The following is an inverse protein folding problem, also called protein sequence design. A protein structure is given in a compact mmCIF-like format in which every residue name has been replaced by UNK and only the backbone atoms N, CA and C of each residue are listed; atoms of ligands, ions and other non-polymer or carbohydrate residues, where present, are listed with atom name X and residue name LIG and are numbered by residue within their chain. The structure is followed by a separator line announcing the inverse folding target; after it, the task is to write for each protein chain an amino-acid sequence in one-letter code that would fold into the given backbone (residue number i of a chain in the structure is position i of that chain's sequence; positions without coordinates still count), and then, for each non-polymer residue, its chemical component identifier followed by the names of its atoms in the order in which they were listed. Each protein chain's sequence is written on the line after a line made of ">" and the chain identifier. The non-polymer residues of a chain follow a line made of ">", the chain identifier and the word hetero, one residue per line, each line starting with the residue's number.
data_IF_526095034261
#
_entry.id   IF_526095034261
#
_cell.length_a   1.000
_cell.length_b   1.000
_cell.length_c   1.000
_cell.angle_alpha   90.00
_cell.angle_beta   90.00
_cell.angle_gamma   90.00
#
_symmetry.space_group_name_H-M   'P 1'
#
loop_
_entity.id
_entity.type
_entity.pdbx_description
1 polymer ?
#
# COMPACT_ATOMS: atom_id res chain seq x y z
N UNK A 1 14.39 -12.29 13.16
CA UNK A 1 13.48 -11.71 11.87
C UNK A 1 11.80 -12.03 11.86
N UNK A 2 11.23 -11.28 12.07
CA UNK A 2 9.36 -11.23 11.57
C UNK A 2 9.06 -12.10 10.43
N UNK A 3 8.57 -13.13 10.00
CA UNK A 3 8.20 -13.34 8.44
C UNK A 3 6.41 -12.50 8.53
N UNK A 4 6.52 -11.89 7.47
CA UNK A 4 5.14 -11.49 6.96
C UNK A 4 4.13 -12.62 6.19
N UNK A 5 3.48 -13.43 6.63
CA UNK A 5 2.45 -13.91 5.87
C UNK A 5 1.23 -13.53 5.28
N UNK A 6 1.10 -13.91 3.85
CA UNK A 6 -0.33 -13.54 3.62
C UNK A 6 -1.09 -14.66 3.56
N UNK A 7 -1.97 -15.18 4.23
CA UNK A 7 -3.04 -16.46 4.00
C UNK A 7 -4.19 -15.53 3.04
N UNK A 8 -4.48 -16.81 2.52
CA UNK A 8 -6.17 -16.68 1.78
C UNK A 8 -6.84 -16.69 2.79
N UNK A 9 -7.05 -17.14 4.02
CA UNK A 9 -8.46 -16.96 5.15
C UNK A 9 -8.90 -15.45 5.04
N UNK A 10 -8.27 -14.38 4.79
CA UNK A 10 -8.44 -13.46 4.77
C UNK A 10 -9.97 -12.21 4.21
N UNK A 11 -10.83 -12.89 4.76
CA UNK A 11 -12.60 -12.99 4.27
C UNK A 11 -12.62 -11.23 3.16
N UNK A 12 -13.01 -11.33 2.30
CA UNK A 12 -13.18 -10.42 0.82
C UNK A 12 -14.15 -8.99 1.39
N UNK A 13 -13.88 -8.02 0.81
CA UNK A 13 -14.80 -7.04 -0.22
C UNK A 13 -14.87 -7.97 -1.46
N UNK A 14 -16.21 -8.72 -1.94
CA UNK A 14 -16.38 -9.46 -3.12
C UNK A 14 -15.99 -10.46 -3.57
N UNK A 15 -16.10 -11.22 -4.61
CA UNK A 15 -16.00 -12.31 -4.88
C UNK A 15 -14.75 -12.44 -5.81
N UNK A 16 -13.34 -11.90 -5.62
CA UNK A 16 -12.28 -11.84 -5.93
C UNK A 16 -11.18 -13.04 -5.14
N UNK A 17 -10.79 -13.89 -5.79
CA UNK A 17 -9.37 -14.38 -4.99
C UNK A 17 -8.31 -13.79 -4.87
N UNK A 18 -8.07 -12.46 -5.21
CA UNK A 18 -7.31 -11.79 -5.18
C UNK A 18 -6.15 -11.56 -3.17
N UNK A 19 -4.82 -11.22 -3.78
CA UNK A 19 -4.03 -11.32 -2.87
C UNK A 19 -4.21 -9.73 -1.62
N UNK A 20 -4.63 -9.67 -0.86
CA UNK A 20 -4.96 -9.14 0.17
C UNK A 20 -3.82 -8.85 2.15
N UNK A 21 -3.32 -7.53 1.94
CA UNK A 21 -3.00 -7.03 2.51
C UNK A 21 -3.57 -5.96 3.65
N UNK A 22 -3.83 -6.18 5.32
CA UNK A 22 -3.86 -5.24 6.44
C UNK A 22 -2.48 -4.30 6.07
N UNK A 23 -2.72 -3.07 5.82
CA UNK A 23 -1.46 -1.93 5.94
C UNK A 23 -2.47 -0.42 7.23
N UNK A 24 -1.76 -0.30 7.95
CA UNK A 24 -1.29 1.09 8.28
C UNK A 24 -0.32 2.20 8.11
N UNK A 25 -1.63 3.17 7.43
CA UNK A 25 -0.40 4.55 7.25
C UNK A 25 -0.12 4.90 8.77
N UNK A 26 1.12 5.91 9.00
CA UNK A 26 1.31 6.20 9.86
C UNK A 26 2.14 7.72 9.14
N UNK A 27 1.22 9.10 10.58
CA UNK A 27 1.55 10.38 9.85
C UNK A 27 2.38 10.91 11.21
N UNK A 28 2.84 11.96 11.43
CA UNK A 28 2.84 12.68 12.45
C UNK A 28 2.36 13.16 13.30
N UNK A 29 3.10 12.69 14.61
CA UNK A 29 2.58 12.64 15.96
C UNK A 29 1.91 10.99 16.40
N UNK A 30 2.04 10.17 15.37
CA UNK A 30 1.55 9.04 15.53
C UNK A 30 0.28 8.64 14.78
N UNK A 31 0.05 9.51 14.40
CA UNK A 31 -1.89 9.16 13.57
C UNK A 31 -1.69 8.01 12.97
N UNK A 32 -2.63 7.36 12.68
CA UNK A 32 -3.05 5.59 12.20
C UNK A 32 -4.21 5.95 10.98
N UNK A 33 -4.05 5.75 10.14
CA UNK A 33 -5.03 4.83 9.09
C UNK A 33 -5.14 3.75 8.50
N UNK A 34 -5.92 2.65 8.89
CA UNK A 34 -6.23 1.46 8.74
C UNK A 34 -6.59 1.51 7.35
N UNK A 35 -5.85 0.92 6.54
CA UNK A 35 -6.20 -0.20 5.11
C UNK A 35 -6.45 -1.63 4.95
N UNK A 36 -7.57 -1.70 5.38
CA UNK A 36 -7.87 -3.37 5.73
C UNK A 36 -7.62 -4.23 4.55
N UNK A 37 -8.03 -3.65 3.56
CA UNK A 37 -7.69 -4.48 2.02
C UNK A 37 -6.83 -3.73 0.98
N UNK A 38 -5.52 -3.57 1.01
CA UNK A 38 -4.51 -3.37 0.29
C UNK A 38 -4.23 -4.31 -0.88
N UNK A 39 -4.68 -4.34 -1.89
CA UNK A 39 -3.74 -5.39 -3.27
C UNK A 39 -2.26 -5.54 -3.07
N UNK A 40 -2.01 -7.35 -2.90
CA UNK A 40 -0.61 -7.18 -3.09
C UNK A 40 -0.56 -7.46 -4.57
N UNK A 41 0.06 -5.99 -5.74
CA UNK A 41 0.65 -6.32 -7.21
C UNK A 41 2.01 -6.02 -7.11
N UNK A 42 2.12 -7.32 -7.18
CA UNK A 42 4.11 -6.96 -7.94
C UNK A 42 3.93 -6.70 -9.21
N UNK A 43 3.19 -5.68 -10.17
CA UNK A 43 3.05 -5.39 -11.39
C UNK A 43 3.31 -3.66 -10.52
N UNK A 44 2.72 -3.03 -9.99
CA UNK A 44 3.23 -1.90 -9.35
C UNK A 44 4.07 -1.81 -8.98
N UNK A 45 5.10 -0.65 -8.79
CA UNK A 45 6.24 -0.51 -8.95
C UNK A 45 6.34 0.34 -7.16
N UNK A 46 5.19 1.36 -6.84
CA UNK A 46 5.24 2.05 -5.85
C UNK A 46 3.88 1.10 -4.58
N UNK A 47 3.76 1.55 -3.04
CA UNK A 47 2.45 1.50 -2.68
C UNK A 47 1.70 2.67 -2.75
N UNK A 48 0.83 2.33 -3.34
CA UNK A 48 -0.26 3.65 -3.51
C UNK A 48 -1.49 3.44 -2.43
N UNK A 49 -2.43 4.64 -2.36
CA UNK A 49 -3.50 5.07 -1.33
C UNK A 49 -3.84 6.40 -2.07
N UNK A 50 -4.99 6.48 -1.52
CA UNK A 50 -6.19 7.78 -2.06
C UNK A 50 -5.71 8.73 -1.12
N UNK A 51 -5.57 9.78 -1.50
CA UNK A 51 -5.07 11.05 -1.23
C UNK A 51 -5.94 11.30 0.64
N UNK A 52 -7.12 11.14 0.44
CA UNK A 52 -7.79 11.24 1.61
C UNK A 52 -7.68 10.23 2.33
N UNK A 53 -6.78 9.17 2.62
CA UNK A 53 -6.20 8.65 3.67
C UNK A 53 -4.97 9.23 3.95
N UNK A 54 -3.76 10.43 3.00
CA UNK A 54 -2.85 10.85 3.25
C UNK A 54 -3.16 12.09 3.96
N UNK A 55 -4.40 12.51 3.58
CA UNK A 55 -4.80 13.55 4.47
C UNK A 55 -5.41 13.04 5.98
N UNK A 56 -5.85 12.22 6.07
CA UNK A 56 -6.41 11.76 7.59
C UNK A 56 -5.28 11.78 8.70
N UNK A 57 -4.23 11.19 7.91
CA UNK A 57 -2.99 11.03 9.17
C UNK A 57 -1.95 12.02 8.51
N UNK A 58 -2.57 13.56 7.87
CA UNK A 58 -1.88 14.58 8.29
C UNK A 58 -0.26 14.64 7.51
N UNK A 59 -0.39 13.59 6.54
CA UNK A 59 0.73 13.31 5.55
C UNK A 59 0.59 14.47 4.12
N UNK A 60 -0.50 14.99 4.12
CA UNK A 60 -1.24 16.18 3.32
C UNK A 60 -2.01 16.94 3.66
N UNK A 61 -1.78 18.27 3.40
CA UNK A 61 -1.02 18.72 2.61
C UNK A 61 0.30 19.33 4.10
N UNK A 62 0.60 18.52 5.14
CA UNK A 62 1.53 19.01 5.94
C UNK A 62 2.83 18.29 5.60
N UNK A 63 3.01 17.28 4.67
CA UNK A 63 4.44 16.86 4.01
C UNK A 63 4.96 17.79 2.97
N UNK A 64 5.55 17.42 2.54
CA UNK A 64 6.81 17.55 1.13
C UNK A 64 6.56 16.32 0.27
N UNK A 65 5.77 16.82 -0.86
CA UNK A 65 5.46 15.59 -1.68
C UNK A 65 6.31 16.23 -3.05
N UNK A 66 6.39 15.33 -3.80
CA UNK A 66 6.49 15.78 -5.38
C UNK A 66 5.85 15.08 -6.39
N UNK A 67 5.25 15.98 -7.28
CA UNK A 67 3.77 15.78 -8.24
C UNK A 67 4.59 15.21 -9.22
N UNK A 68 4.05 13.56 -9.66
CA UNK A 68 5.04 12.52 -10.96
C UNK A 68 4.34 11.89 -11.61
N UNK A 69 4.57 11.81 -13.12
CA UNK A 69 3.62 11.11 -13.65
C UNK A 69 3.57 9.81 -13.67
N UNK A 70 2.33 8.85 -13.82
CA UNK A 70 2.43 7.33 -13.44
C UNK A 70 1.62 6.85 -14.19
N UNK A 71 2.12 5.50 -15.38
CA UNK A 71 1.82 4.62 -16.06
C UNK A 71 0.75 3.64 -15.47
N UNK A 72 -0.28 3.94 -16.27
CA UNK A 72 -1.52 2.61 -15.58
C UNK A 72 -1.73 2.31 -16.55
N UNK A 73 -2.66 0.88 -15.92
CA UNK A 73 -3.32 0.38 -17.35
C UNK A 73 -4.68 1.22 -18.56
N UNK A 74 -5.07 2.47 -17.63
CA UNK A 74 -6.02 3.10 -17.88
C UNK A 74 -5.63 4.63 -18.72
N UNK A 75 -3.91 4.38 -19.06
CA UNK A 75 -3.22 5.76 -19.20
C UNK A 75 -2.18 6.38 -18.20
N UNK A 76 -1.53 7.70 -18.71
CA UNK A 76 -0.93 8.32 -17.60
C UNK A 76 -2.06 8.83 -16.78
N UNK A 77 -1.51 9.23 -15.08
CA UNK A 77 -2.31 10.18 -14.20
C UNK A 77 -1.16 10.20 -13.63
N UNK A 78 -1.36 12.18 -12.47
CA UNK A 78 -0.85 12.48 -11.73
C UNK A 78 -0.80 11.84 -10.37
N UNK A 79 0.57 11.96 -9.55
CA UNK A 79 0.08 11.46 -8.18
C UNK A 79 1.21 11.96 -7.56
N UNK A 80 1.01 12.09 -5.80
CA UNK A 80 1.76 12.72 -4.93
C UNK A 80 2.64 12.26 -4.99
N UNK A 81 3.77 11.90 -4.73
CA UNK A 81 4.65 10.58 -4.24
C UNK A 81 5.39 11.46 -3.06
N UNK A 82 5.14 10.70 -2.01
CA UNK A 82 5.75 10.78 -0.75
C UNK A 82 6.86 10.92 -0.23
N UNK A 83 8.01 11.03 0.34
CA UNK A 83 9.35 9.76 1.00
C UNK A 83 9.31 9.72 1.83
N UNK A 84 9.90 8.76 2.53
CA UNK A 84 9.87 7.93 3.67
C UNK A 84 9.22 8.20 4.99
N UNK A 85 7.67 7.62 4.18
CA UNK A 85 6.40 7.11 4.85
C UNK A 85 6.67 5.92 6.04
N UNK A 86 6.24 6.36 7.31
CA UNK A 86 6.47 4.96 7.78
C UNK A 86 4.66 3.89 7.45
N UNK A 87 4.87 2.78 7.54
CA UNK A 87 3.70 2.11 7.52
C UNK A 87 3.74 0.93 8.04
N UNK A 88 2.98 0.06 8.13
CA UNK A 88 3.16 -1.19 8.86
C UNK A 88 2.11 -1.82 7.90
N UNK A 89 2.74 -3.19 7.23
CA UNK A 89 2.20 -4.16 6.63
C UNK A 89 2.03 -5.59 7.78
N UNK A 90 0.66 -5.90 7.47
CA UNK A 90 0.75 -7.33 8.65
C UNK A 90 1.60 -7.14 10.07
N UNK A 91 1.52 -6.10 10.49
CA UNK A 91 2.58 -5.50 11.62
C UNK A 91 3.98 -5.88 11.84
N UNK A 92 4.20 -5.50 10.09
CA UNK A 92 5.67 -5.19 10.01
C UNK A 92 5.98 -3.64 9.74
N UNK A 93 6.86 -2.84 10.70
CA UNK A 93 7.06 -1.91 10.55
C UNK A 93 8.10 -1.80 9.21
N UNK A 94 7.53 -0.90 7.98
CA UNK A 94 9.12 -0.28 7.44
C UNK A 94 8.49 1.23 6.74
N UNK A 95 9.56 1.71 6.48
CA UNK A 95 9.48 3.22 5.55
C UNK A 95 9.97 3.41 4.42
N UNK A 96 8.92 3.59 3.63
CA UNK A 96 8.98 3.62 2.26
C UNK A 96 8.84 4.67 1.48
N UNK A 97 8.67 4.71 0.01
CA UNK A 97 7.62 5.74 -0.61
C UNK A 97 6.55 5.33 -0.68
N UNK A 98 5.64 6.46 -0.95
CA UNK A 98 3.89 6.32 -1.11
C UNK A 98 3.24 7.12 -2.34
N UNK A 99 2.95 7.02 -2.94
CA UNK A 99 2.10 7.43 -4.33
C UNK A 99 0.89 7.52 -3.77
N UNK A 100 0.11 9.05 -3.48
CA UNK A 100 -1.61 9.33 -3.59
C UNK A 100 -1.95 9.62 -4.54
N UNK A 101 -2.85 8.78 -5.02
CA UNK A 101 -3.77 9.23 -5.98
C UNK A 101 -4.91 10.05 -5.81
N UNK A 102 -5.10 10.95 -7.01
CA UNK A 102 -6.10 12.49 -6.51
C UNK A 102 -7.16 11.79 -6.84
N UNK A 103 -7.50 10.55 -8.29
CA UNK A 103 -8.58 9.60 -8.28
C UNK A 103 -8.86 8.91 -6.91
N UNK A 104 -9.89 8.42 -6.93
CA UNK A 104 -10.57 7.58 -5.58
C UNK A 104 -10.25 6.26 -5.99
N UNK A 105 -9.08 5.88 -5.59
CA UNK A 105 -8.62 4.37 -5.86
C UNK A 105 -9.92 3.96 -5.06
N UNK A 106 -10.39 2.52 -5.91
CA UNK A 106 -11.24 1.82 -5.36
C UNK A 106 -10.48 1.06 -4.33
N UNK A 107 -8.99 0.40 -4.88
CA UNK A 107 -8.03 -0.35 -3.84
C UNK A 107 -6.86 0.41 -4.39
N UNK A 108 -6.46 0.38 -2.73
CA UNK A 108 -4.89 0.90 -2.62
C UNK A 108 -3.96 -0.82 -3.09
N UNK A 109 -2.83 -0.34 -3.74
CA UNK A 109 -1.90 -1.38 -3.99
C UNK A 109 -0.26 -1.35 -3.25
N UNK A 110 -0.03 -2.64 -2.67
CA UNK A 110 1.22 -2.91 -2.09
C UNK A 110 2.03 -3.77 -3.02
N UNK A 111 2.73 -1.96 -3.81
CA UNK A 111 3.84 -2.48 -4.77
C UNK A 111 5.08 -3.23 -4.38
N UNK A 112 5.91 -3.07 -5.44
CA UNK A 112 7.20 -4.00 -5.19
C UNK A 112 8.44 -3.28 -4.17
N UNK A 113 7.88 -2.05 -3.80
CA UNK A 113 8.97 -1.12 -3.08
C UNK A 113 8.58 -1.79 -1.87
N UNK A 114 7.35 -2.17 -1.57
CA UNK A 114 6.82 -2.43 -0.02
C UNK A 114 7.44 -3.48 0.53
N UNK A 115 6.77 -4.29 -0.58
CA UNK A 115 7.58 -5.60 -0.93
C UNK A 115 9.09 -5.97 0.03
N UNK A 116 10.12 -5.63 -1.40
CA UNK A 116 11.60 -5.27 -0.97
C UNK A 116 11.55 -4.92 0.45
N UNK A 117 10.68 -4.17 0.93
CA UNK A 117 11.39 -3.27 2.29
C UNK A 117 10.61 -4.34 3.52
N UNK A 118 10.22 -4.99 3.48
CA UNK A 118 9.63 -7.09 4.27
C UNK A 118 11.01 -7.53 4.26
N UNK A 119 11.46 -7.92 5.66
CA UNK A 119 12.74 -8.23 5.42
C UNK A 119 12.71 -9.86 4.87
N UNK A 120 11.27 -10.38 5.19
CA UNK A 120 10.76 -12.43 5.05
C UNK A 120 9.43 -11.99 4.05
N UNK A 121 9.29 -12.30 3.16
CA UNK A 121 8.04 -12.33 2.46
C UNK A 121 7.64 -14.09 2.05
N UNK A 122 6.73 -14.43 2.43
CA UNK A 122 5.91 -15.53 2.39
C UNK A 122 4.99 -15.44 1.72
N UNK A 123 4.84 -16.13 0.32
CA UNK A 123 3.36 -16.09 -0.59
C UNK A 123 3.21 -17.78 0.05
N UNK A 124 1.52 -17.80 -0.27
CA UNK A 124 1.77 -19.67 0.31
C UNK A 124 1.43 -19.99 -1.27
N UNK A 125 2.28 -21.00 -1.57
CA UNK A 125 2.40 -21.66 -2.54
C UNK A 125 1.25 -22.81 -3.28
N UNK A 126 0.13 -22.92 -2.10
CA UNK A 126 -1.17 -23.36 -2.09
C UNK A 126 -2.24 -22.73 -2.82
N UNK A 127 -2.59 -21.82 -2.06
CA UNK A 127 -3.59 -20.39 -2.14
C UNK A 127 -3.34 -19.15 -2.82
N UNK A 128 -2.65 -19.46 -3.90
CA UNK A 128 -2.15 -18.32 -4.71
C UNK A 128 -2.23 -18.57 -6.03
N UNK A 129 -2.33 -19.83 -6.45
CA UNK A 129 -2.19 -20.18 -8.17
C UNK A 129 -3.68 -20.48 -8.03
N UNK A 130 -4.37 -20.16 -9.18
CA UNK A 130 -6.17 -20.55 -9.51
C UNK A 130 -5.87 -19.82 -10.96
#
# INVERSE_FOLDING_TARGET
>A
MAVVTFPNSKLYVGSSLKPLADVVLIGPGGRRFRIAAALVDTGADFFQVPESAARAVGLLPGGTYTVVSVRTAGGIITMKKLSAVQIEIESALVTIEVLCSPLGISTPLVGRNALRALSNIGFSTIDWMW
#
